data_IF_741689807291
#
_entry.id   IF_741689807291
#
_cell.length_a   1.000
_cell.length_b   1.000
_cell.length_c   1.000
_cell.angle_alpha   90.00
_cell.angle_beta   90.00
_cell.angle_gamma   90.00
#
_symmetry.space_group_name_H-M   'P 1'
#
loop_
_entity.id
_entity.type
_entity.pdbx_description
1 polymer ?
#
# COMPACT_ATOMS: atom_id res chain seq x y z
N UNK A 1 13.85 15.69 -32.84
CA UNK A 1 14.50 14.96 -31.53
C UNK A 1 13.00 15.62 -30.37
N UNK A 2 12.37 16.92 -30.66
CA UNK A 2 11.19 16.99 -29.42
C UNK A 2 10.44 16.15 -29.72
N UNK A 3 10.03 15.29 -30.21
CA UNK A 3 9.05 13.98 -30.42
C UNK A 3 9.42 12.72 -29.70
N UNK A 4 10.59 12.83 -29.84
CA UNK A 4 11.47 11.45 -29.26
C UNK A 4 11.44 11.43 -27.73
N UNK A 5 11.76 13.01 -27.14
CA UNK A 5 12.29 13.44 -26.49
C UNK A 5 10.55 13.78 -25.54
N UNK A 6 9.64 13.51 -26.14
CA UNK A 6 8.23 13.90 -25.39
C UNK A 6 7.94 12.11 -25.58
N UNK A 7 8.41 11.44 -26.13
CA UNK A 7 7.57 10.02 -26.16
C UNK A 7 8.05 9.30 -24.95
N UNK A 8 9.25 9.79 -24.71
CA UNK A 8 10.23 9.07 -23.53
C UNK A 8 10.04 9.91 -21.88
N UNK A 9 9.56 11.31 -22.20
CA UNK A 9 8.99 11.88 -21.07
C UNK A 9 7.46 10.90 -20.53
N UNK A 10 6.78 11.19 -21.48
CA UNK A 10 5.38 10.29 -21.39
C UNK A 10 5.46 8.92 -20.77
N UNK A 11 6.34 8.78 -22.00
CA UNK A 11 6.22 6.95 -21.29
C UNK A 11 7.10 6.64 -19.71
N UNK A 12 7.91 7.05 -19.06
CA UNK A 12 8.37 7.43 -17.90
C UNK A 12 7.46 7.85 -17.00
N UNK A 13 6.24 8.72 -17.22
CA UNK A 13 5.55 9.52 -16.23
C UNK A 13 4.04 8.15 -16.23
N UNK A 14 3.74 7.88 -17.59
CA UNK A 14 2.92 6.79 -17.51
C UNK A 14 3.27 5.50 -16.56
N UNK A 15 4.46 5.47 -16.99
CA UNK A 15 5.08 4.17 -15.98
C UNK A 15 5.21 4.30 -14.99
N UNK A 16 5.55 5.32 -14.13
CA UNK A 16 5.48 5.41 -12.95
C UNK A 16 3.66 5.95 -12.02
N UNK A 17 3.35 6.52 -12.64
CA UNK A 17 1.94 6.30 -12.38
C UNK A 17 0.73 4.76 -12.43
N UNK A 18 1.15 3.99 -13.50
CA UNK A 18 0.79 2.78 -13.29
C UNK A 18 1.59 2.01 -12.13
N UNK A 19 2.66 2.07 -12.18
CA UNK A 19 3.80 1.25 -11.04
C UNK A 19 2.89 1.77 -9.96
N UNK A 20 2.97 3.21 -9.70
CA UNK A 20 2.05 3.63 -7.92
C UNK A 20 0.97 3.13 -8.07
N UNK A 21 -0.20 2.59 -9.19
CA UNK A 21 -1.53 2.35 -8.83
C UNK A 21 -1.45 0.75 -8.39
N UNK A 22 -0.47 0.41 -9.64
CA UNK A 22 -0.08 -0.94 -8.95
C UNK A 22 0.26 -1.64 -7.71
N UNK A 23 1.06 -0.90 -6.96
CA UNK A 23 1.75 -0.94 -5.56
C UNK A 23 0.67 -0.94 -4.69
N UNK A 24 0.15 0.23 -4.89
CA UNK A 24 -1.17 0.50 -3.72
C UNK A 24 -2.10 -0.42 -3.66
N UNK A 25 -2.78 -0.68 -4.42
CA UNK A 25 -3.80 -1.78 -5.19
C UNK A 25 -3.31 -3.17 -4.40
N UNK A 26 -2.15 -3.70 -5.00
CA UNK A 26 -1.33 -4.85 -4.37
C UNK A 26 -0.94 -4.76 -2.81
N UNK A 27 -1.11 -3.85 -2.06
CA UNK A 27 -0.54 -3.74 -0.99
C UNK A 27 -2.03 -3.75 -0.35
N UNK A 28 -3.03 -2.81 -0.56
CA UNK A 28 -4.28 -3.19 0.15
C UNK A 28 -4.76 -4.61 0.24
N UNK A 29 -4.32 -5.38 -0.76
CA UNK A 29 -5.14 -7.31 -0.71
C UNK A 29 -4.08 -8.06 -0.45
N UNK A 30 -2.95 -7.78 -0.24
CA UNK A 30 -1.98 -8.76 0.32
C UNK A 30 -2.55 -9.04 2.19
N UNK A 31 -1.96 -10.22 2.27
CA UNK A 31 -1.43 -10.38 3.77
C UNK A 31 -0.85 -9.33 4.64
N UNK A 32 -1.02 -8.81 5.89
CA UNK A 32 -0.76 -7.94 6.88
C UNK A 32 -0.93 -8.11 7.95
N UNK A 33 0.72 -7.52 8.70
CA UNK A 33 0.91 -7.92 9.99
C UNK A 33 -0.33 -7.18 10.83
N UNK A 34 -0.63 -7.26 12.32
CA UNK A 34 -1.14 -6.73 12.82
C UNK A 34 -0.90 -5.30 13.51
N UNK A 35 0.54 -5.18 13.56
CA UNK A 35 0.47 -3.34 13.63
C UNK A 35 0.39 -2.44 12.34
N UNK A 36 0.31 -3.16 11.03
CA UNK A 36 0.11 -2.14 10.12
C UNK A 36 -1.59 -2.76 9.58
N UNK A 37 -2.24 -3.22 10.45
CA UNK A 37 -3.36 -3.65 9.77
C UNK A 37 -4.63 -1.83 10.00
N UNK A 38 -4.37 -1.05 11.05
CA UNK A 38 -4.87 -0.01 11.18
C UNK A 38 -3.98 1.25 10.78
N UNK A 39 -3.49 1.28 9.86
CA UNK A 39 -2.16 2.09 9.76
C UNK A 39 -3.42 3.42 9.02
N UNK A 40 -3.85 3.99 9.66
CA UNK A 40 -4.61 5.42 9.01
C UNK A 40 -3.59 6.62 8.36
N UNK A 41 -2.30 6.73 8.09
CA UNK A 41 -1.85 7.35 7.31
C UNK A 41 -1.42 7.06 6.16
N UNK A 42 -1.11 5.25 5.86
CA UNK A 42 -1.15 4.20 5.25
C UNK A 42 -2.51 4.43 4.02
N UNK A 43 -3.80 4.42 5.31
CA UNK A 43 -5.25 4.20 4.40
C UNK A 43 -5.34 5.52 3.51
N UNK A 44 -5.18 6.79 4.21
CA UNK A 44 -4.99 8.61 3.77
C UNK A 44 -4.35 8.05 2.69
N UNK A 45 -3.02 7.60 2.59
CA UNK A 45 -2.29 7.71 1.20
C UNK A 45 -2.83 6.56 0.04
N UNK A 46 -3.08 5.35 0.21
CA UNK A 46 -3.99 4.82 -0.31
C UNK A 46 -4.84 5.06 -1.18
N UNK A 47 -6.01 5.94 -0.65
CA UNK A 47 -6.93 6.43 -1.01
C UNK A 47 -7.27 7.50 -1.82
N UNK A 48 -5.77 8.20 -1.56
CA UNK A 48 -5.15 9.45 -2.45
C UNK A 48 -4.86 9.24 -3.66
N UNK A 49 -3.92 7.65 -3.83
CA UNK A 49 -3.78 7.28 -5.01
C UNK A 49 -4.17 6.58 -5.93
N UNK A 50 -5.01 5.43 -5.60
CA UNK A 50 -5.84 4.18 -5.81
C UNK A 50 -7.66 5.01 -5.93
N UNK A 51 -7.89 5.74 -5.05
CA UNK A 51 -9.32 6.29 -4.96
C UNK A 51 -9.99 5.47 -4.24
N UNK A 52 -9.36 4.29 -3.60
CA UNK A 52 -10.24 3.26 -3.22
C UNK A 52 -10.25 3.06 -1.98
N UNK A 53 -10.95 3.02 -0.77
CA UNK A 53 -11.16 2.89 0.51
C UNK A 53 -10.47 1.50 0.98
N UNK A 54 -9.61 1.00 1.88
CA UNK A 54 -9.43 -0.21 2.25
C UNK A 54 -10.51 -1.16 2.20
N UNK A 55 -10.84 -2.52 1.80
CA UNK A 55 -11.38 -3.22 1.86
C UNK A 55 -11.17 -4.13 2.95
N UNK A 56 -11.56 -4.60 4.18
CA UNK A 56 -11.25 -5.29 5.40
C UNK A 56 -11.47 -6.44 5.29
N UNK A 57 -13.48 -6.19 4.53
CA UNK A 57 -13.21 -7.90 4.48
C UNK A 57 -12.36 -8.99 3.74
N UNK A 58 -11.84 -8.34 2.59
CA UNK A 58 -11.57 -9.09 1.44
C UNK A 58 -9.61 -8.96 2.29
N UNK A 59 -9.17 -8.46 2.95
CA UNK A 59 -7.82 -8.19 3.81
C UNK A 59 -8.15 -9.07 4.64
N UNK A 60 -6.62 -10.10 4.69
CA UNK A 60 -6.84 -10.82 5.61
C UNK A 60 -4.81 -10.66 6.52
N UNK A 61 -4.95 -10.60 7.91
CA UNK A 61 -4.21 -10.63 8.66
C UNK A 61 -3.31 -11.68 8.84
N UNK A 62 -1.72 -11.41 8.65
CA UNK A 62 -0.22 -12.29 7.98
C UNK A 62 -0.74 -13.47 9.21
N UNK A 63 -0.85 -12.87 10.43
CA UNK A 63 -0.07 -13.66 11.57
C UNK A 63 -1.26 -13.15 12.87
N UNK A 64 -1.75 -14.23 13.06
CA UNK A 64 -2.49 -13.89 14.67
C UNK A 64 -1.92 -13.41 16.06
N UNK A 65 -0.59 -12.86 15.78
CA UNK A 65 0.15 -13.07 16.90
C UNK A 65 0.87 -11.38 16.57
N UNK A 66 0.71 -10.43 17.28
CA UNK A 66 1.82 -9.19 17.73
C UNK A 66 3.15 -9.84 18.19
N UNK A 67 4.27 -10.33 17.99
CA UNK A 67 5.82 -10.51 18.36
C UNK A 67 6.10 -9.37 19.35
N UNK A 68 5.65 -8.43 19.26
CA UNK A 68 5.90 -7.21 20.00
C UNK A 68 5.02 -6.84 21.02
N UNK A 69 3.86 -7.47 20.58
CA UNK A 69 2.83 -7.61 21.68
C UNK A 69 3.35 -8.10 22.95
N UNK A 70 4.54 -7.11 23.91
CA UNK A 70 4.71 -7.51 25.30
C UNK A 70 3.56 -7.72 25.87
N UNK A 71 3.13 -9.10 26.41
CA UNK A 71 2.51 -9.41 27.71
C UNK A 71 3.66 -8.24 28.60
N UNK A 72 3.54 -7.55 29.23
CA UNK A 72 4.38 -7.44 30.16
C UNK A 72 4.61 -8.47 31.37
N UNK A 73 5.09 -9.56 31.64
CA UNK A 73 5.42 -10.33 32.70
C UNK A 73 5.53 -9.48 33.46
N UNK A 74 4.72 -9.27 34.42
CA UNK A 74 4.70 -9.01 36.13
C UNK A 74 5.03 -9.81 36.69
N UNK A 75 6.66 -9.68 37.31
CA UNK A 75 6.86 -10.16 38.90
C UNK A 75 6.10 -11.19 39.26
#
# INVERSE_FOLDING_TARGET
MVLLIALFVIGWVAAGLIGSLAYFMGEQTKPIHERNWRSESFARLAKSITGQEINYETRTPAYGMDAYASQGLSE
#
